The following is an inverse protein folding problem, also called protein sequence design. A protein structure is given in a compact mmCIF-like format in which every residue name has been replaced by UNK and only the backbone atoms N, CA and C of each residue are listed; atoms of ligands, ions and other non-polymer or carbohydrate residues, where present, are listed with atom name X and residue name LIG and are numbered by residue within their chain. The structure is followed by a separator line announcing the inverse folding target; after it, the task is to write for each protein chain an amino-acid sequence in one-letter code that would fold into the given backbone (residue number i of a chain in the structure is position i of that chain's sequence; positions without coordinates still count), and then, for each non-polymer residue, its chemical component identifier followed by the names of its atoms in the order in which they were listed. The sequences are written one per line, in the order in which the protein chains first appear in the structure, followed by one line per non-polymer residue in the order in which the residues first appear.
data_IF_103797259206
#
_entry.id   IF_103797259206
#
_cell.length_a   1.000
_cell.length_b   1.000
_cell.length_c   1.000
_cell.angle_alpha   90.00
_cell.angle_beta   90.00
_cell.angle_gamma   90.00
#
_symmetry.space_group_name_H-M   'P 1'
#
loop_
_entity.id
_entity.type
_entity.pdbx_description
1 polymer ?
#
# COMPACT_ATOMS: atom_id res chain seq x y z
N UNK A 1 7.69 36.60 7.26
CA UNK A 1 8.70 35.45 7.39
C UNK A 1 8.26 34.45 6.45
N UNK A 2 9.47 33.97 5.96
CA UNK A 2 9.39 32.45 5.07
C UNK A 2 8.21 31.67 5.70
N UNK A 3 7.40 30.99 5.54
CA UNK A 3 7.13 29.52 5.74
C UNK A 3 8.15 28.44 5.57
N UNK A 4 8.38 27.76 6.70
CA UNK A 4 9.32 26.90 7.02
C UNK A 4 8.92 25.39 5.67
N UNK A 5 10.30 25.29 5.46
CA UNK A 5 9.63 24.23 4.25
C UNK A 5 9.37 22.76 5.38
N UNK A 6 8.73 21.94 4.37
CA UNK A 6 7.85 20.79 5.43
C UNK A 6 8.26 19.63 4.54
N UNK A 7 8.33 18.44 5.22
CA UNK A 7 8.12 17.13 4.27
C UNK A 7 7.22 16.18 4.86
N UNK A 8 6.68 15.87 4.13
CA UNK A 8 5.45 14.50 4.82
C UNK A 8 5.62 13.36 4.10
N UNK A 9 6.08 12.40 4.52
CA UNK A 9 5.75 11.22 4.17
C UNK A 9 4.47 10.17 4.54
N UNK A 10 3.97 9.59 3.53
CA UNK A 10 2.96 9.08 3.15
C UNK A 10 3.06 7.54 3.28
N UNK A 11 2.58 6.69 4.01
CA UNK A 11 2.57 5.47 4.06
C UNK A 11 1.40 4.54 3.38
N UNK A 12 1.22 3.86 2.24
CA UNK A 12 0.32 3.39 1.45
C UNK A 12 0.26 2.24 1.65
N UNK A 13 -0.86 1.67 2.91
CA UNK A 13 -0.66 0.19 3.16
C UNK A 13 -1.64 -0.66 2.41
N UNK A 14 -1.27 -2.07 1.69
CA UNK A 14 -2.28 -2.53 0.45
C UNK A 14 -1.88 -3.58 0.48
N UNK A 15 -2.85 -4.68 0.43
CA UNK A 15 -2.65 -6.07 0.25
C UNK A 15 -4.02 -6.33 -0.50
N UNK A 16 -4.05 -7.10 -1.49
CA UNK A 16 -4.87 -7.57 -2.67
C UNK A 16 -5.77 -8.45 -1.96
N UNK A 17 -6.79 -8.85 -1.99
CA UNK A 17 -7.47 -9.76 -1.53
C UNK A 17 -7.33 -11.34 -1.63
N UNK A 18 -6.53 -11.68 -0.21
CA UNK A 18 -5.86 -13.28 -0.63
C UNK A 18 -5.94 -13.81 0.70
N UNK A 19 -7.15 -13.35 1.57
CA UNK A 19 -7.72 -13.98 2.41
C UNK A 19 -8.84 -15.05 1.57
N UNK A 20 -8.28 -16.74 1.89
CA UNK A 20 -9.25 -17.82 1.54
C UNK A 20 -8.51 -18.17 0.01
N UNK A 21 -7.46 -17.67 -0.59
CA UNK A 21 -7.16 -17.99 -1.75
C UNK A 21 -5.46 -18.07 -1.64
N UNK A 22 -5.61 -19.64 -1.12
CA UNK A 22 -3.84 -20.47 -1.07
C UNK A 22 -3.09 -20.04 0.28
N UNK A 23 -2.13 -20.80 0.57
CA UNK A 23 -1.76 -20.50 1.60
C UNK A 23 -0.24 -20.63 1.30
N UNK A 24 0.49 -20.83 0.07
CA UNK A 24 2.26 -21.04 0.41
C UNK A 24 1.86 -21.47 -1.58
N UNK A 25 3.15 -20.47 -2.31
CA UNK A 25 3.80 -19.91 -1.81
C UNK A 25 3.02 -18.41 -2.39
N UNK A 26 1.83 -18.11 -2.40
CA UNK A 26 0.45 -17.49 -2.92
C UNK A 26 -0.27 -17.08 -2.03
N UNK A 27 -0.81 -15.80 -1.51
CA UNK A 27 -2.02 -16.16 -0.69
C UNK A 27 -2.20 -15.48 0.47
N UNK A 28 -2.77 -16.04 1.70
CA UNK A 28 -2.29 -15.64 2.73
C UNK A 28 -1.42 -15.68 3.78
N UNK A 29 -0.14 -16.31 3.50
CA UNK A 29 1.27 -15.77 3.40
C UNK A 29 1.93 -14.55 3.42
N UNK A 30 1.19 -14.22 2.44
CA UNK A 30 2.05 -12.57 1.92
C UNK A 30 1.28 -11.59 2.78
N UNK A 31 0.36 -11.90 3.40
CA UNK A 31 -0.77 -10.62 4.31
C UNK A 31 0.22 -11.31 6.15
N UNK A 32 0.55 -12.50 6.32
CA UNK A 32 1.24 -12.96 7.60
C UNK A 32 2.52 -12.00 7.55
N UNK A 33 3.69 -12.10 6.71
CA UNK A 33 4.76 -12.09 6.20
C UNK A 33 5.00 -10.05 6.45
N UNK A 34 4.01 -9.40 5.74
CA UNK A 34 3.90 -7.88 5.73
C UNK A 34 3.29 -7.92 7.22
N UNK A 35 2.54 -8.24 8.18
CA UNK A 35 2.10 -7.86 9.45
C UNK A 35 3.50 -8.19 10.35
N UNK A 36 3.96 -9.41 9.70
CA UNK A 36 5.20 -9.45 11.11
C UNK A 36 6.19 -8.87 11.02
N UNK A 37 6.57 -8.30 9.36
CA UNK A 37 7.79 -8.24 8.74
C UNK A 37 7.53 -6.26 8.62
N UNK A 38 6.70 -5.69 8.51
CA UNK A 38 6.24 -4.29 8.16
C UNK A 38 5.26 -3.72 9.16
N UNK A 39 4.10 -4.04 9.56
CA UNK A 39 2.87 -3.60 9.94
C UNK A 39 3.13 -3.46 11.42
N UNK A 40 3.59 -4.33 11.93
CA UNK A 40 3.70 -4.10 13.43
C UNK A 40 5.28 -3.05 13.48
N UNK A 41 5.90 -3.52 13.03
CA UNK A 41 7.42 -2.80 12.95
C UNK A 41 7.10 -1.44 12.81
N UNK A 42 5.96 -0.86 12.03
CA UNK A 42 5.55 0.85 11.30
C UNK A 42 4.95 1.30 12.70
N UNK A 43 4.24 0.19 12.85
CA UNK A 43 2.99 0.64 14.00
C UNK A 43 3.73 1.00 15.35
N UNK A 44 4.63 0.62 15.66
CA UNK A 44 5.70 0.51 16.74
C UNK A 44 6.16 2.07 16.86
N UNK A 45 6.70 2.73 15.20
CA UNK A 45 7.44 4.14 15.32
C UNK A 45 5.53 4.85 15.39
N UNK A 46 5.25 4.88 14.98
CA UNK A 46 3.86 5.53 14.84
C UNK A 46 3.79 5.64 16.13
N UNK A 47 3.15 4.58 17.27
CA UNK A 47 2.98 4.23 18.47
C UNK A 47 4.47 5.10 19.41
N UNK A 48 5.47 5.15 18.63
CA UNK A 48 6.67 5.73 19.21
C UNK A 48 6.39 6.84 18.74
N UNK A 49 5.39 8.16 18.02
CA UNK A 49 5.21 9.28 17.73
C UNK A 49 5.67 10.02 16.75
N UNK A 50 6.43 8.82 15.54
CA UNK A 50 6.91 9.61 14.30
C UNK A 50 5.76 9.89 13.60
N UNK A 51 5.96 11.11 13.21
CA UNK A 51 4.82 12.10 12.26
C UNK A 51 4.63 11.31 10.95
N UNK A 52 4.02 10.45 10.35
CA UNK A 52 4.07 9.62 9.13
C UNK A 52 2.47 9.73 9.14
N UNK A 53 2.64 9.69 7.58
CA UNK A 53 1.10 9.50 7.48
C UNK A 53 0.28 8.41 7.21
N UNK A 54 -0.41 7.22 7.67
CA UNK A 54 -0.77 6.10 7.28
C UNK A 54 -1.95 6.03 6.16
N UNK A 55 -2.01 5.40 5.61
CA UNK A 55 -3.24 5.20 4.15
C UNK A 55 -3.69 4.06 4.57
N UNK A 56 -5.01 3.29 4.60
CA UNK A 56 -5.05 1.74 4.47
C UNK A 56 -6.17 1.78 3.77
N UNK A 57 -6.05 0.42 2.79
CA UNK A 57 -6.83 0.19 1.83
C UNK A 57 -7.82 -0.56 2.22
N UNK A 58 -9.21 -0.18 2.24
CA UNK A 58 -10.60 -1.02 2.50
C UNK A 58 -10.59 -2.36 2.48
N UNK A 59 -9.91 -2.68 1.17
CA UNK A 59 -9.42 -4.31 1.21
C UNK A 59 -8.59 -5.35 2.03
N UNK A 60 -7.71 -4.35 2.79
CA UNK A 60 -6.95 -4.80 3.44
C UNK A 60 -7.46 -4.88 4.55
N UNK A 61 -8.39 -3.66 5.27
CA UNK A 61 -9.15 -3.90 6.66
C UNK A 61 -10.08 -4.89 6.64
N UNK A 62 -10.66 -5.06 5.45
CA UNK A 62 -11.51 -6.07 5.38
C UNK A 62 -11.01 -7.95 5.63
N UNK A 63 -9.76 -8.06 5.02
CA UNK A 63 -9.16 -9.21 5.44
C UNK A 63 -8.87 -8.96 7.07
N UNK A 64 -7.98 -8.21 7.88
CA UNK A 64 -7.45 -8.46 8.70
C UNK A 64 -8.97 -8.56 9.85
N UNK A 65 -9.96 -7.99 9.53
CA UNK A 65 -11.50 -8.03 10.47
C UNK A 65 -11.92 -9.55 10.07
N UNK A 66 -11.40 -10.22 9.07
CA UNK A 66 -11.95 -11.41 8.57
C UNK A 66 -11.85 -12.13 9.98
N UNK A 67 -12.88 -13.07 10.24
CA UNK A 67 -12.98 -14.05 11.60
C UNK A 67 -12.05 -15.55 11.65
N UNK A 68 -11.73 -14.86 12.35
CA UNK A 68 -10.32 -16.06 12.53
C UNK A 68 -9.03 -15.83 11.53
N UNK A 69 -8.80 -14.72 11.21
CA UNK A 69 -7.75 -14.05 9.90
C UNK A 69 -6.04 -14.15 10.99
N UNK A 70 -6.89 -13.39 12.29
CA UNK A 70 -5.58 -12.98 13.01
C UNK A 70 -4.94 -14.41 14.08
N UNK A 71 -5.64 -15.23 14.13
CA UNK A 71 -5.83 -16.74 14.84
C UNK A 71 -4.90 -17.33 13.63
N UNK A 72 -4.93 -17.34 12.57
CA UNK A 72 -4.29 -17.99 11.40
C UNK A 72 -3.11 -17.17 11.16
N UNK A 73 -2.50 -16.26 11.69
CA UNK A 73 -1.56 -15.23 11.30
C UNK A 73 -0.68 -15.62 12.63
N UNK A 74 -1.76 -15.62 13.74
CA UNK A 74 -0.67 -16.48 14.98
C UNK A 74 -0.04 -17.88 15.17
N UNK A 75 -0.90 -18.49 14.13
CA UNK A 75 -0.33 -20.03 14.15
C UNK A 75 0.61 -20.11 13.33
N UNK A 76 1.04 -19.46 12.01
CA UNK A 76 1.59 -18.87 11.10
C UNK A 76 2.94 -19.11 11.74
N UNK A 77 3.19 -17.39 12.54
CA UNK A 77 4.10 -17.27 13.58
C UNK A 77 4.36 -18.21 14.27
N UNK A 78 3.37 -18.38 14.97
CA UNK A 78 4.00 -19.75 16.04
C UNK A 78 4.85 -20.57 15.70
N UNK A 79 4.23 -21.65 14.58
CA UNK A 79 4.78 -23.07 14.06
C UNK A 79 5.17 -23.28 13.27
N UNK A 80 4.65 -22.16 12.31
CA UNK A 80 5.49 -22.58 10.24
C UNK A 80 6.65 -21.95 10.18
N UNK A 81 6.88 -20.34 10.84
CA UNK A 81 7.95 -19.70 10.87
C UNK A 81 9.15 -20.09 11.36
N UNK A 82 8.91 -20.42 13.20
CA UNK A 82 10.00 -21.39 13.33
C UNK A 82 10.36 -22.55 13.44
N UNK A 83 9.39 -23.63 12.56
CA UNK A 83 9.85 -24.75 12.06
C UNK A 83 10.75 -24.49 10.64
N UNK A 84 10.21 -23.44 9.91
CA UNK A 84 10.75 -23.35 8.49
C UNK A 84 12.30 -22.86 8.62
N UNK A 85 12.54 -21.95 9.59
CA UNK A 85 13.91 -21.67 10.11
C UNK A 85 14.80 -22.67 10.58
N UNK A 86 14.51 -23.58 11.86
CA UNK A 86 14.81 -24.41 12.38
C UNK A 86 15.53 -25.40 11.14
N UNK A 87 14.79 -25.89 10.24
CA UNK A 87 14.81 -26.81 8.91
C UNK A 87 16.19 -26.07 8.20
N UNK A 88 16.04 -24.54 8.34
CA UNK A 88 17.78 -24.43 7.20
C UNK A 88 18.92 -23.97 7.45
N UNK A 89 18.22 -23.90 9.71
CA UNK A 89 19.75 -23.96 10.01
C UNK A 89 20.18 -24.96 10.25
N UNK A 90 19.41 -26.02 10.18
CA UNK A 90 20.00 -27.51 10.22
C UNK A 90 20.35 -27.68 9.01
N UNK A 91 20.21 -27.55 8.15
CA UNK A 91 20.89 -27.44 6.52
C UNK A 91 22.41 -26.78 6.74
N UNK A 92 22.18 -25.66 6.95
CA UNK A 92 23.56 -24.43 6.85
C UNK A 92 24.72 -25.61 8.16
N UNK A 93 24.38 -25.70 8.67
CA UNK A 93 24.87 -26.42 9.88
C UNK A 93 26.04 -27.68 8.63
N UNK A 94 24.71 -28.32 8.56
CA UNK A 94 25.32 -29.85 8.12
C UNK A 94 26.08 -29.47 6.51
N UNK A 95 25.80 -28.54 6.11
CA UNK A 95 26.77 -27.45 5.09
C UNK A 95 28.01 -27.64 5.31
N UNK A 96 27.70 -26.91 6.68
CA UNK A 96 29.30 -26.55 7.00
C UNK A 96 29.60 -24.84 7.25
N UNK A 97 28.32 -23.98 7.05
CA UNK A 97 27.96 -22.90 7.17
C UNK A 97 27.29 -22.30 8.79
N UNK A 98 28.32 -22.72 9.47
CA UNK A 98 27.64 -21.88 11.07
C UNK A 98 27.05 -20.61 11.21
N UNK A 99 28.10 -19.56 10.31
CA UNK A 99 27.34 -18.60 10.53
C UNK A 99 26.00 -18.06 9.76
N UNK A 100 25.53 -18.71 8.89
CA UNK A 100 24.53 -18.52 8.17
C UNK A 100 23.15 -19.44 9.10
N UNK A 101 23.40 -20.37 9.28
CA UNK A 101 22.83 -21.15 10.50
C UNK A 101 22.70 -19.64 11.64
N UNK A 102 23.25 -19.79 12.35
CA UNK A 102 23.17 -18.42 13.43
C UNK A 102 22.43 -17.35 12.85
N UNK A 103 22.73 -16.56 11.95
CA UNK A 103 22.05 -16.05 10.82
C UNK A 103 20.52 -16.18 11.23
N UNK A 104 20.24 -17.49 10.77
CA UNK A 104 19.04 -17.81 10.63
C UNK A 104 18.03 -17.85 12.12
N UNK A 105 18.43 -18.59 12.95
CA UNK A 105 18.14 -18.49 14.27
C UNK A 105 17.72 -17.12 14.94
N UNK A 106 18.66 -16.08 14.50
CA UNK A 106 18.33 -14.83 15.15
C UNK A 106 17.27 -14.38 14.12
N UNK A 107 17.12 -14.43 13.17
CA UNK A 107 15.81 -13.93 12.64
C UNK A 107 14.71 -14.26 12.75
N UNK A 108 14.95 -16.03 13.16
CA UNK A 108 13.90 -16.91 13.46
C UNK A 108 12.78 -15.92 14.76
N UNK A 109 13.63 -15.32 15.47
CA UNK A 109 13.85 -14.41 16.92
C UNK A 109 12.88 -13.15 16.63
N UNK A 110 12.79 -12.81 15.59
CA UNK A 110 11.99 -11.97 14.89
C UNK A 110 10.30 -11.88 14.91
N UNK A 111 10.11 -13.33 14.43
CA UNK A 111 8.78 -13.75 13.97
C UNK A 111 8.04 -14.28 15.52
N UNK A 112 9.08 -14.74 17.00
CA UNK A 112 8.02 -14.77 17.99
C UNK A 112 8.36 -13.33 18.03
N UNK A 113 8.94 -12.64 18.08
CA UNK A 113 8.45 -10.66 18.61
C UNK A 113 7.62 -10.35 17.72
N UNK A 114 6.97 -10.29 16.48
CA UNK A 114 5.70 -10.30 16.11
C UNK A 114 4.62 -10.75 16.41
N UNK A 115 5.20 -12.38 16.48
CA UNK A 115 3.85 -12.80 17.67
C UNK A 115 3.03 -12.61 18.99
N UNK A 116 4.12 -12.02 19.52
CA UNK A 116 3.94 -11.32 20.88
C UNK A 116 3.84 -9.72 20.63
N UNK A 117 3.70 -8.95 19.69
CA UNK A 117 3.49 -7.67 19.11
C UNK A 117 1.92 -8.01 18.82
N UNK A 118 1.29 -8.98 17.94
CA UNK A 118 0.51 -9.62 17.68
C UNK A 118 -0.97 -9.54 18.66
N UNK A 119 -0.07 -10.52 19.89
CA UNK A 119 -1.11 -10.97 20.91
C UNK A 119 -1.25 -9.85 21.95
N UNK A 120 -0.57 -8.89 21.74
CA UNK A 120 -0.87 -8.10 22.42
C UNK A 120 -1.99 -6.82 22.11
N UNK A 121 -2.47 -6.77 20.93
CA UNK A 121 -3.30 -6.47 20.05
C UNK A 121 -4.76 -6.70 20.41
N UNK A 122 -4.96 -7.95 21.16
CA UNK A 122 -6.26 -8.58 21.29
C UNK A 122 -6.73 -7.87 22.70
N UNK A 123 -8.19 -7.47 23.32
CA UNK A 123 -9.17 -8.31 22.34
C UNK A 123 -9.62 -7.40 20.90
N UNK A 124 -8.94 -6.41 21.15
CA UNK A 124 -9.12 -4.97 19.41
C UNK A 124 -8.62 -5.55 18.26
N UNK A 125 -7.90 -6.45 18.44
CA UNK A 125 -7.20 -6.62 16.97
C UNK A 125 -5.65 -5.85 16.39
N UNK A 126 -5.39 -6.40 15.48
CA UNK A 126 -4.59 -5.79 14.66
C UNK A 126 -5.27 -4.17 14.24
N UNK A 127 -6.15 -4.29 14.01
CA UNK A 127 -6.85 -3.06 13.16
C UNK A 127 -7.32 -2.07 14.37
N UNK A 128 -7.61 -2.17 15.73
CA UNK A 128 -7.60 -1.43 16.55
C UNK A 128 -6.42 -0.70 16.90
N UNK A 129 -5.40 -1.39 16.70
CA UNK A 129 -4.07 -0.26 16.67
C UNK A 129 -3.55 0.46 15.84
N UNK A 130 -4.57 -0.03 14.31
CA UNK A 130 -3.76 1.18 13.25
C UNK A 130 -5.31 2.18 13.74
N UNK A 131 -5.82 2.02 14.16
CA UNK A 131 -7.30 3.17 13.69
C UNK A 131 -6.92 4.11 14.61
N UNK A 132 -5.62 4.47 15.65
CA UNK A 132 -5.68 6.00 15.67
C UNK A 132 -4.76 6.41 14.36
N UNK A 133 -3.99 6.18 13.62
CA UNK A 133 -3.00 6.32 12.78
C UNK A 133 -3.98 6.40 11.18
N UNK A 134 -5.08 5.27 11.16
CA UNK A 134 -5.69 5.15 10.24
C UNK A 134 -6.08 6.60 9.77
N UNK A 135 -4.98 7.80 8.68
CA UNK A 135 -5.74 9.26 8.18
C UNK A 135 -6.04 8.77 6.90
N UNK A 136 -5.65 8.49 6.11
CA UNK A 136 -5.98 8.08 4.77
C UNK A 136 -6.86 7.05 4.05
N UNK A 137 -7.60 6.93 3.26
CA UNK A 137 -8.35 5.68 2.97
C UNK A 137 -7.70 5.70 1.57
N UNK A 138 -8.80 4.56 0.61
CA UNK A 138 -8.52 4.48 -0.48
C UNK A 138 -9.74 3.78 -1.63
N UNK A 139 -9.74 2.98 -2.68
CA UNK A 139 -10.99 2.29 -3.43
C UNK A 139 -11.28 1.66 -2.85
N UNK A 140 -12.29 0.63 -2.96
CA UNK A 140 -12.84 -0.55 -2.22
C UNK A 140 -12.06 -1.62 -2.31
N UNK A 141 -11.27 -1.92 -3.32
CA UNK A 141 -10.50 -2.88 -3.91
C UNK A 141 -9.47 -2.66 -4.67
N UNK A 142 -8.95 -1.09 -4.27
CA UNK A 142 -7.50 -0.59 -4.92
C UNK A 142 -8.09 -0.39 -6.57
N UNK A 143 -8.78 -0.18 -7.40
CA UNK A 143 -9.25 0.02 -8.24
C UNK A 143 -8.64 1.18 -9.42
N UNK A 144 -8.13 0.94 -10.45
CA UNK A 144 -7.50 2.00 -11.18
C UNK A 144 -8.53 2.82 -11.66
N UNK A 145 -9.14 4.03 -11.01
CA UNK A 145 -10.61 4.58 -11.40
C UNK A 145 -10.36 4.91 -12.86
N UNK A 146 -9.50 5.59 -13.34
CA UNK A 146 -9.63 5.93 -14.63
C UNK A 146 -9.72 5.12 -15.97
N UNK A 147 -9.57 3.79 -15.07
CA UNK A 147 -10.04 2.67 -16.28
C UNK A 147 -11.06 1.97 -15.99
N UNK A 148 -11.83 2.54 -15.32
CA UNK A 148 -13.52 1.43 -14.87
C UNK A 148 -14.30 2.16 -16.45
N UNK A 149 -15.06 1.30 -16.23
CA UNK A 149 -15.73 1.55 -17.66
C UNK A 149 -16.89 2.47 -17.41
N UNK A 150 -17.54 2.54 -16.37
CA UNK A 150 -18.85 3.47 -15.93
C UNK A 150 -18.50 4.43 -14.46
N UNK A 151 -19.22 5.22 -13.92
CA UNK A 151 -19.22 6.26 -13.24
C UNK A 151 -20.00 5.76 -12.61
N UNK A 152 -20.55 4.65 -11.97
CA UNK A 152 -21.34 3.77 -11.61
C UNK A 152 -20.28 3.19 -10.74
N UNK A 153 -19.61 2.44 -11.39
CA UNK A 153 -18.71 1.59 -10.94
C UNK A 153 -17.16 2.29 -10.25
N UNK A 154 -17.53 3.29 -10.90
CA UNK A 154 -16.09 3.96 -9.97
C UNK A 154 -16.83 4.73 -8.69
N UNK A 155 -17.88 5.83 -8.21
CA UNK A 155 -19.06 5.38 -7.53
C UNK A 155 -18.67 4.20 -6.12
N UNK A 156 -18.90 3.20 -7.19
CA UNK A 156 -19.11 1.77 -5.99
C UNK A 156 -17.69 1.20 -5.56
N UNK A 157 -16.39 1.54 -6.41
CA UNK A 157 -15.47 1.90 -5.75
C UNK A 157 -15.34 2.80 -4.63
N UNK A 158 -15.02 4.04 -4.64
CA UNK A 158 -14.86 5.54 -3.64
C UNK A 158 -15.92 5.21 -2.69
N UNK A 159 -17.39 5.22 -2.95
CA UNK A 159 -18.05 4.84 -1.57
C UNK A 159 -17.93 4.12 -1.10
N UNK A 160 -17.77 3.15 -1.50
CA UNK A 160 -17.49 1.73 -0.99
C UNK A 160 -16.18 1.69 0.32
N UNK A 161 -15.45 2.12 -0.33
CA UNK A 161 -14.15 2.35 0.25
C UNK A 161 -14.36 3.60 1.42
N UNK A 162 -14.73 4.83 1.04
CA UNK A 162 -15.20 5.70 2.35
C UNK A 162 -16.00 5.32 3.57
N UNK A 163 -16.88 4.65 3.10
CA UNK A 163 -18.01 4.31 3.36
C UNK A 163 -17.12 3.29 4.80
N UNK A 164 -16.24 2.16 4.32
CA UNK A 164 -15.72 1.20 4.82
C UNK A 164 -14.77 1.94 5.99
N UNK A 165 -14.32 2.99 5.36
CA UNK A 165 -12.65 3.74 6.39
C UNK A 165 -13.98 4.33 7.54
N UNK A 166 -14.89 5.46 7.27
CA UNK A 166 -15.69 5.97 8.35
C UNK A 166 -16.37 4.76 9.67
N UNK A 167 -17.28 4.16 8.70
CA UNK A 167 -17.60 3.02 9.98
C UNK A 167 -17.08 2.22 11.02
N UNK A 168 -15.35 2.39 10.61
CA UNK A 168 -14.46 1.56 11.28
C UNK A 168 -13.41 2.45 12.06
N UNK A 169 -13.53 3.37 11.67
CA UNK A 169 -12.30 4.75 12.60
C UNK A 169 -12.80 6.03 12.71
N UNK A 170 -14.48 5.98 12.58
CA UNK A 170 -15.21 6.95 12.94
C UNK A 170 -15.24 8.06 11.92
N UNK A 171 -16.65 8.67 11.82
CA UNK A 171 -17.35 9.61 10.89
C UNK A 171 -16.34 10.94 10.63
N UNK A 172 -15.95 11.46 11.98
CA UNK A 172 -15.43 12.60 12.23
C UNK A 172 -13.84 12.75 12.24
N UNK A 173 -13.30 10.95 12.34
CA UNK A 173 -12.00 11.29 12.27
C UNK A 173 -11.21 11.50 10.81
N UNK A 174 -12.10 10.93 9.67
CA UNK A 174 -11.28 11.38 8.26
C UNK A 174 -11.41 12.39 8.21
N UNK A 175 -10.06 13.66 7.84
CA UNK A 175 -10.27 14.53 7.77
C UNK A 175 -10.28 14.68 5.65
N UNK A 176 -10.33 13.63 5.15
CA UNK A 176 -11.06 13.60 3.32
C UNK A 176 -9.45 13.30 2.83
N UNK A 177 -8.61 12.29 2.99
CA UNK A 177 -7.55 12.07 2.48
C UNK A 177 -7.56 10.99 2.29
N UNK A 178 -7.49 10.72 0.77
CA UNK A 178 -7.51 9.57 -0.26
C UNK A 178 -6.14 8.96 -1.07
N UNK A 179 -5.52 8.39 -1.04
CA UNK A 179 -4.69 7.87 -1.91
C UNK A 179 -5.31 7.00 -3.21
N UNK A 180 -5.57 7.89 -4.27
CA UNK A 180 -5.64 7.23 -5.80
C UNK A 180 -4.95 5.67 -5.99
N UNK A 181 -5.67 4.82 -6.55
CA UNK A 181 -4.81 3.61 -6.53
C UNK A 181 -3.99 3.62 -7.69
N UNK A 182 -2.69 3.72 -7.39
CA UNK A 182 -1.43 3.90 -7.80
C UNK A 182 -1.29 5.78 -8.27
N UNK A 183 -1.61 6.29 -7.49
CA UNK A 183 -1.54 7.72 -8.18
C UNK A 183 -2.37 7.44 -9.40
N UNK A 184 -3.80 6.80 -9.46
CA UNK A 184 -4.13 6.78 -10.97
C UNK A 184 -4.83 7.98 -11.72
N UNK A 185 -4.71 8.77 -12.06
CA UNK A 185 -5.55 10.45 -11.69
C UNK A 185 -5.61 10.51 -13.03
N UNK A 186 -7.12 11.16 -13.58
CA UNK A 186 -7.52 11.85 -14.74
C UNK A 186 -8.57 12.92 -14.02
N UNK A 187 -8.84 14.27 -14.61
CA UNK A 187 -9.59 15.83 -14.11
C UNK A 187 -10.69 15.12 -13.92
N UNK A 188 -11.68 13.91 -14.65
CA UNK A 188 -13.03 13.90 -14.61
C UNK A 188 -13.38 13.31 -13.45
N UNK A 189 -12.34 12.49 -12.42
CA UNK A 189 -12.41 11.62 -11.41
C UNK A 189 -12.77 12.70 -10.10
N UNK A 190 -11.98 14.03 -10.08
CA UNK A 190 -11.93 14.37 -9.30
C UNK A 190 -13.36 15.05 -8.24
N UNK A 191 -14.52 15.15 -9.00
CA UNK A 191 -16.10 15.67 -8.85
C UNK A 191 -16.38 14.43 -8.47
N UNK A 192 -15.88 13.13 -8.74
CA UNK A 192 -16.93 11.55 -7.90
C UNK A 192 -16.20 11.77 -6.47
N UNK A 193 -14.23 12.02 -6.52
CA UNK A 193 -14.06 12.12 -5.08
C UNK A 193 -14.55 13.12 -3.99
N UNK A 194 -14.83 14.50 -4.60
CA UNK A 194 -15.78 15.56 -4.07
C UNK A 194 -16.79 15.26 -3.53
N UNK A 195 -17.62 14.79 -4.24
CA UNK A 195 -18.93 13.94 -3.91
C UNK A 195 -18.95 13.47 -2.43
N UNK A 196 -17.93 12.49 -2.66
CA UNK A 196 -17.77 11.22 -1.38
C UNK A 196 -17.05 12.48 -0.09
N UNK A 197 -16.54 13.47 0.26
CA UNK A 197 -15.74 14.37 0.55
C UNK A 197 -14.47 14.01 1.08
N UNK A 198 -13.96 13.41 -0.29
CA UNK A 198 -12.47 13.83 -0.52
C UNK A 198 -12.03 14.97 -0.36
N UNK A 199 -10.75 15.41 0.45
CA UNK A 199 -10.67 17.14 0.12
C UNK A 199 -9.12 16.78 -0.53
N UNK A 200 -8.45 15.63 -0.15
CA UNK A 200 -6.99 15.40 -0.96
C UNK A 200 -6.70 14.50 -1.40
N UNK A 201 -5.38 14.02 -2.59
CA UNK A 201 -5.33 12.59 -2.84
C UNK A 201 -3.72 13.84 -3.31
N UNK A 202 -3.25 12.06 -3.35
CA UNK A 202 -1.82 11.67 -4.00
C UNK A 202 -1.65 11.53 -5.28
N UNK A 203 -1.11 12.56 -6.34
CA UNK A 203 -0.81 12.31 -7.69
C UNK A 203 0.45 12.24 -8.19
N UNK A 204 0.60 11.28 -9.09
CA UNK A 204 1.80 11.57 -10.02
C UNK A 204 1.60 12.47 -11.40
N UNK A 205 2.65 13.27 -11.37
CA UNK A 205 3.00 14.44 -11.99
C UNK A 205 3.82 14.83 -12.69
N UNK A 206 4.87 14.11 -13.63
CA UNK A 206 6.65 13.99 -13.94
C UNK A 206 7.27 15.48 -13.86
N UNK A 207 5.98 15.69 -14.72
CA UNK A 207 6.72 17.41 -15.45
C UNK A 207 6.48 18.59 -14.69
N UNK A 208 6.33 18.72 -13.53
CA UNK A 208 6.14 19.35 -12.24
C UNK A 208 6.95 19.06 -11.23
N UNK A 209 7.84 18.17 -11.43
CA UNK A 209 8.92 17.38 -10.18
C UNK A 209 10.59 17.77 -10.78
N UNK A 210 10.66 18.29 -12.23
CA UNK A 210 11.84 18.30 -12.91
C UNK A 210 12.09 19.86 -12.26
N UNK A 211 11.73 20.48 -11.04
CA UNK A 211 12.39 22.23 -10.39
C UNK A 211 12.98 21.64 -9.59
N UNK A 212 13.61 22.77 -9.49
CA UNK A 212 14.32 23.10 -8.46
C UNK A 212 14.16 22.59 -6.59
N UNK A 213 13.17 22.80 -6.52
CA UNK A 213 12.35 23.00 -5.14
C UNK A 213 10.72 22.17 -5.25
N UNK A 214 10.26 21.72 -3.90
CA UNK A 214 9.54 20.80 -3.82
C UNK A 214 7.93 21.09 -5.04
N UNK A 215 7.57 20.03 -5.49
CA UNK A 215 6.30 20.01 -6.22
C UNK A 215 4.91 21.32 -5.94
N UNK A 216 4.48 21.97 -6.53
CA UNK A 216 3.81 22.97 -5.61
C UNK A 216 1.90 21.84 -5.32
N UNK A 217 1.61 22.43 -4.32
CA UNK A 217 -0.08 21.80 -4.49
C UNK A 217 -0.85 22.46 -5.08
N UNK A 218 -1.28 21.79 -5.62
CA UNK A 218 -2.67 21.78 -6.89
C UNK A 218 -4.24 21.96 -6.05
N UNK A 219 -4.79 22.71 -7.31
CA UNK A 219 -6.27 22.39 -7.11
C UNK A 219 -6.88 22.03 -7.71
N UNK A 220 -7.77 20.77 -7.94
CA UNK A 220 -8.61 20.52 -8.52
C UNK A 220 -9.86 21.73 -8.92
N UNK A 221 -10.48 21.68 -10.21
CA UNK A 221 -11.51 22.63 -10.62
C UNK A 221 -13.03 22.47 -10.06
N UNK A 222 -12.96 20.89 -9.35
CA UNK A 222 -13.60 20.21 -8.38
C UNK A 222 -13.75 20.66 -6.83
N UNK A 223 -12.75 21.08 -6.72
CA UNK A 223 -12.26 21.48 -5.19
C UNK A 223 -11.18 20.35 -4.27
N UNK A 224 -11.36 19.15 -4.72
CA UNK A 224 -10.19 18.14 -3.63
C UNK A 224 -9.02 19.19 -4.69
N UNK A 225 -7.62 18.95 -3.84
CA UNK A 225 -6.10 19.41 -3.00
C UNK A 225 -5.59 18.20 -3.79
N UNK A 226 -4.42 18.36 -4.87
CA UNK A 226 -3.95 17.40 -5.51
C UNK A 226 -2.68 17.63 -5.19
N UNK A 227 -1.78 16.39 -4.64
CA UNK A 227 -1.12 16.86 -4.03
C UNK A 227 0.46 15.81 -5.17
N UNK A 228 0.93 16.32 -5.91
CA UNK A 228 2.25 15.99 -6.87
C UNK A 228 3.56 15.29 -5.62
N UNK A 229 3.45 13.80 -5.89
CA UNK A 229 4.80 13.34 -5.09
C UNK A 229 6.28 13.62 -5.81
N UNK A 230 7.00 13.81 -4.76
CA UNK A 230 8.12 14.77 -4.88
C UNK A 230 9.53 13.11 -5.20
N UNK A 231 8.80 13.10 -6.71
CA UNK A 231 10.00 11.75 -7.49
C UNK A 231 11.52 11.74 -6.96
N UNK A 232 11.94 12.95 -7.51
CA UNK A 232 13.64 13.22 -6.83
C UNK A 232 13.67 12.37 -5.33
N UNK A 233 13.23 12.59 -4.39
CA UNK A 233 13.30 12.23 -3.35
C UNK A 233 12.80 10.85 -2.81
N UNK A 234 12.39 10.23 -3.54
CA UNK A 234 11.41 9.48 -3.80
C UNK A 234 12.44 8.44 -4.14
N UNK A 235 12.89 8.87 -5.29
CA UNK A 235 13.96 7.83 -6.02
C UNK A 235 15.22 7.80 -5.32
N UNK A 236 15.46 8.38 -4.65
CA UNK A 236 16.99 7.73 -3.50
C UNK A 236 16.55 6.87 -2.70
N UNK A 237 15.24 6.68 -2.32
CA UNK A 237 14.82 5.31 -1.58
C UNK A 237 14.55 4.04 -2.19
N UNK A 238 13.57 4.26 -3.62
CA UNK A 238 12.80 3.36 -4.24
C UNK A 238 13.42 2.98 -5.67
N UNK A 239 14.05 4.30 -6.20
CA UNK A 239 14.73 4.39 -7.58
C UNK A 239 15.95 3.46 -7.59
N UNK A 240 16.33 2.80 -9.14
CA UNK A 240 17.44 2.24 -9.14
C UNK A 240 18.59 2.67 -8.19
N UNK A 241 19.24 1.54 -7.77
CA UNK A 241 20.18 1.92 -6.93
C UNK A 241 19.62 3.00 -5.88
N UNK A 242 18.44 2.86 -4.91
CA UNK A 242 18.50 3.88 -4.00
C UNK A 242 19.42 3.14 -2.59
N UNK A 243 18.81 3.31 -1.50
CA UNK A 243 19.52 2.73 -0.27
C UNK A 243 19.10 1.92 -0.19
N UNK A 244 17.84 0.74 0.09
CA UNK A 244 17.76 -0.32 -0.02
C UNK A 244 18.73 -1.57 -0.52
N UNK A 245 19.84 -0.81 -1.48
CA UNK A 245 20.44 -1.37 -2.06
C UNK A 245 22.03 -1.93 -1.99
N UNK A 246 22.00 -1.15 -0.97
CA UNK A 246 23.33 -0.66 -0.15
C UNK A 246 24.29 -2.22 0.31
N UNK A 247 24.96 -1.90 -0.05
CA UNK A 247 26.11 -3.34 0.62
C UNK A 247 25.74 -4.43 1.85
N UNK A 248 25.46 -3.28 3.04
CA UNK A 248 25.28 -3.68 4.39
C UNK A 248 23.86 -4.02 4.53
N UNK A 249 22.86 -3.89 3.80
CA UNK A 249 21.34 -4.08 4.00
C UNK A 249 21.26 -5.54 3.65
N UNK A 250 19.91 -6.06 4.44
CA UNK A 250 19.92 -7.53 4.10
C UNK A 250 19.26 -7.64 2.60
N UNK A 251 19.70 -8.89 2.03
CA UNK A 251 19.65 -9.20 0.19
C UNK A 251 17.78 -9.41 0.38
N UNK A 252 17.09 -8.97 -0.32
CA UNK A 252 15.68 -9.73 -0.49
C UNK A 252 15.21 -10.46 -1.58
N UNK A 253 16.65 -10.34 -2.90
CA UNK A 253 16.52 -11.46 -3.48
C UNK A 253 16.81 -12.41 -3.66
N UNK A 254 18.35 -12.98 -2.74
CA UNK A 254 18.43 -14.14 -2.50
C UNK A 254 17.79 -14.87 -0.98
N UNK A 255 17.14 -15.78 -1.65
CA UNK A 255 16.54 -16.57 -0.51
C UNK A 255 17.00 -18.31 -0.37
N UNK A 256 16.71 -19.03 0.39
CA UNK A 256 16.81 -20.08 0.92
C UNK A 256 15.66 -21.04 0.53
N UNK A 257 15.84 -22.12 -0.08
CA UNK A 257 15.00 -23.05 0.17
C UNK A 257 13.11 -23.16 0.44
N UNK A 258 13.37 -22.21 2.06
CA UNK A 258 12.72 -21.71 2.67
C UNK A 258 11.76 -19.95 2.80
N UNK A 259 12.44 -19.74 1.50
CA UNK A 259 12.15 -18.23 1.83
C UNK A 259 12.44 -17.47 2.75
N UNK A 260 13.75 -18.04 3.42
CA UNK A 260 14.66 -16.94 4.51
C UNK A 260 15.77 -15.94 3.55
N UNK A 261 16.19 -15.03 4.20
CA UNK A 261 17.31 -14.67 3.79
C UNK A 261 18.59 -13.97 4.40
N UNK A 262 19.49 -14.55 5.16
CA UNK A 262 20.86 -14.80 5.79
C UNK A 262 21.73 -13.99 5.65
N UNK A 263 21.75 -13.29 4.20
CA UNK A 263 22.86 -12.71 3.39
C UNK A 263 22.26 -11.18 3.29
N UNK A 264 23.90 -10.23 2.97
CA UNK A 264 23.76 -9.15 2.99
C UNK A 264 23.75 -9.05 0.90
N UNK A 265 23.11 -7.46 0.73
CA UNK A 265 23.48 -7.42 -0.72
C UNK A 265 24.56 -7.34 -1.24
N UNK A 266 26.04 -7.45 -0.60
CA UNK A 266 27.32 -7.75 -1.17
C UNK A 266 27.52 -9.45 -0.77
N UNK A 267 26.46 -10.14 -1.02
CA UNK A 267 26.70 -11.42 -0.37
C UNK A 267 27.51 -12.23 0.97
N UNK A 268 27.67 -11.53 1.52
CA UNK A 268 28.09 -11.73 2.73
C UNK A 268 27.17 -12.15 4.13
N UNK A 269 27.34 -13.15 4.58
CA UNK A 269 26.59 -13.17 6.34
C UNK A 269 25.75 -12.16 6.44
N UNK A 270 24.02 -11.80 6.59
CA UNK A 270 23.77 -10.70 7.15
C UNK A 270 24.20 -10.07 8.40
N UNK A 271 24.95 -9.14 8.57
CA UNK A 271 25.22 -8.31 10.57
C UNK A 271 24.39 -7.02 10.45
N UNK A 272 23.14 -7.55 11.36
CA UNK A 272 22.74 -6.35 12.16
C UNK A 272 23.22 -4.99 12.30
N UNK A 273 24.69 -5.28 12.99
CA UNK A 273 25.31 -3.96 13.17
C UNK A 273 25.49 -3.26 12.45
N UNK A 274 26.10 -3.52 11.43
CA UNK A 274 26.74 -3.47 9.93
C UNK A 274 25.46 -2.52 9.48
N UNK A 275 24.20 -3.29 9.34
CA UNK A 275 23.32 -2.52 8.50
C UNK A 275 22.68 -1.11 9.69
N UNK A 276 22.81 -1.54 11.04
CA UNK A 276 22.52 -0.29 11.77
C UNK A 276 23.26 0.55 11.54
N UNK A 277 24.52 1.05 10.97
CA UNK A 277 25.58 1.87 10.85
C UNK A 277 25.37 2.61 9.65
N UNK A 278 25.05 1.78 8.65
CA UNK A 278 24.46 2.36 7.34
C UNK A 278 23.14 3.23 7.23
N UNK A 279 22.20 2.53 8.19
CA UNK A 279 21.28 3.22 8.43
C UNK A 279 20.90 4.46 8.48
N UNK A 280 22.30 4.60 9.50
CA UNK A 280 22.81 6.21 10.36
C UNK A 280 23.07 6.94 9.12
N UNK A 281 23.99 6.57 7.97
CA UNK A 281 24.56 7.03 7.17
C UNK A 281 23.66 7.88 6.42
N UNK A 282 22.95 6.39 5.60
CA UNK A 282 21.89 6.67 4.77
C UNK A 282 20.42 8.03 5.32
N UNK A 283 20.30 7.84 6.41
CA UNK A 283 19.28 9.02 7.65
C UNK A 283 20.17 10.11 6.93
N UNK A 284 21.11 10.22 7.35
CA UNK A 284 21.91 11.54 7.65
C UNK A 284 22.04 12.06 6.23
N UNK A 285 22.21 11.38 5.05
CA UNK A 285 22.38 11.90 3.36
C UNK A 285 20.55 12.37 3.38
N UNK A 286 20.13 11.37 3.69
CA UNK A 286 18.07 11.64 2.83
C UNK A 286 17.67 12.89 3.58
N UNK A 287 17.66 12.97 5.11
CA UNK A 287 17.92 14.28 5.68
C UNK A 287 18.46 15.88 5.03
N UNK A 288 19.14 15.13 4.83
CA UNK A 288 20.69 16.26 4.22
C UNK A 288 19.75 16.80 2.73
N UNK A 289 19.42 15.85 1.80
CA UNK A 289 18.77 16.10 0.35
C UNK A 289 17.50 16.74 0.92
N UNK A 290 16.39 16.33 1.88
CA UNK A 290 15.01 16.63 2.31
C UNK A 290 15.22 18.23 2.29
N UNK A 291 16.49 18.53 3.55
CA UNK A 291 16.54 19.76 3.68
C UNK A 291 16.67 20.84 2.93
N UNK A 292 17.76 20.70 1.75
CA UNK A 292 18.32 20.80 0.47
C UNK A 292 16.39 21.36 -0.48
N UNK A 293 15.94 20.14 -0.89
CA UNK A 293 14.31 20.19 -0.87
C UNK A 293 13.81 21.41 -0.83
N UNK A 294 13.42 21.57 0.40
CA UNK A 294 13.16 22.49 0.35
C UNK A 294 13.33 23.86 1.74
N UNK A 295 14.46 24.29 1.10
CA UNK A 295 15.25 25.41 1.49
C UNK A 295 14.54 26.32 1.53
N UNK A 296 13.60 26.64 0.18
CA UNK A 296 13.15 28.09 -0.24
C UNK A 296 11.64 27.80 0.58
N UNK A 297 11.22 27.07 1.30
CA UNK A 297 10.01 26.40 1.91
C UNK A 297 9.25 25.65 1.09
N UNK A 298 7.90 25.67 1.07
CA UNK A 298 6.77 24.87 0.10
C UNK A 298 6.86 23.34 1.24
N UNK A 299 6.13 22.55 0.30
CA UNK A 299 5.98 21.09 1.05
C UNK A 299 6.12 19.97 0.04
N UNK A 300 7.52 19.01 0.37
CA UNK A 300 7.75 17.55 -0.48
C UNK A 300 7.19 16.72 0.27
N UNK A 301 6.15 15.77 -0.79
CA UNK A 301 5.14 14.73 -0.29
C UNK A 301 6.15 13.36 -0.97
N UNK A 302 6.54 12.53 0.24
CA UNK A 302 7.12 11.34 0.28
C UNK A 302 6.67 10.21 -0.11
N UNK A 303 5.57 9.52 -1.43
CA UNK A 303 4.93 8.32 -1.14
C UNK A 303 5.56 6.87 -1.53
N UNK A 304 5.41 6.02 -0.18
CA UNK A 304 6.13 4.73 -0.39
C UNK A 304 4.86 3.69 -0.04
N UNK A 305 5.16 2.52 -0.37
CA UNK A 305 4.58 1.18 -0.26
C UNK A 305 4.96 0.35 1.15
N UNK A 306 3.69 0.58 2.02
CA UNK A 306 4.44 0.63 3.35
C UNK A 306 5.06 -0.75 3.56
N UNK A 307 5.12 -1.53 2.78
CA UNK A 307 5.69 -3.15 2.82
C UNK A 307 7.13 -2.91 2.26
N UNK A 308 7.60 -1.59 1.62
CA UNK A 308 8.90 -1.12 1.66
C UNK A 308 9.50 -0.84 2.67
N UNK A 309 9.33 -0.44 3.81
CA UNK A 309 9.74 -0.50 5.45
C UNK A 309 9.17 -1.99 5.95
N UNK A 310 10.37 -3.08 6.02
CA UNK A 310 10.54 -3.94 6.70
C UNK A 310 10.57 -5.01 6.20
N UNK A 311 9.29 -5.23 5.24
CA UNK A 311 9.53 -6.57 4.17
C UNK A 311 10.16 -6.69 3.16
N UNK A 312 10.20 -5.47 2.22
CA UNK A 312 10.80 -5.45 1.08
C UNK A 312 12.33 -4.77 1.58
N UNK A 313 12.60 -3.87 2.24
CA UNK A 313 13.71 -3.38 2.55
C UNK A 313 13.79 -3.61 4.25
N UNK A 314 14.55 -4.33 4.81
CA UNK A 314 14.13 -5.10 6.26
C UNK A 314 14.56 -4.01 7.09
N UNK A 315 15.74 -3.15 7.27
CA UNK A 315 16.08 -2.04 7.76
C UNK A 315 15.14 -0.73 7.83
N UNK A 316 14.03 -1.08 6.73
CA UNK A 316 13.61 0.50 6.83
C UNK A 316 12.77 1.04 7.79
N UNK A 317 12.38 0.42 8.87
CA UNK A 317 11.77 0.99 9.78
C UNK A 317 12.54 1.74 10.51
N UNK A 318 13.81 0.71 10.64
CA UNK A 318 15.17 1.72 11.50
C UNK A 318 15.33 2.62 10.64
N UNK A 319 15.51 2.96 9.48
CA UNK A 319 15.52 4.29 8.86
C UNK A 319 14.60 5.31 9.10
N UNK A 320 13.36 4.79 9.17
CA UNK A 320 12.33 6.02 9.08
C UNK A 320 12.45 6.62 10.60
N UNK A 321 12.98 5.53 11.52
CA UNK A 321 13.61 6.28 12.87
C UNK A 321 14.35 7.34 12.61
N UNK A 322 15.33 6.83 12.30
CA UNK A 322 16.88 7.48 12.15
C UNK A 322 16.64 9.00 11.34
N UNK A 323 15.88 8.80 10.35
CA UNK A 323 15.27 9.59 9.77
C UNK A 323 14.83 10.57 10.47
N UNK A 324 13.32 10.61 11.15
CA UNK A 324 12.68 11.59 11.93
C UNK A 324 13.41 11.84 12.72
N UNK A 325 14.58 11.62 13.71
CA UNK A 325 15.33 11.86 14.46
C UNK A 325 16.31 12.74 14.04
N UNK A 326 16.93 12.70 12.89
CA UNK A 326 18.08 13.29 12.15
C UNK A 326 16.95 14.66 11.80
N UNK A 327 15.64 14.49 11.56
CA UNK A 327 14.87 15.89 11.00
C UNK A 327 14.94 16.90 11.81
N UNK A 328 14.80 16.14 13.00
CA UNK A 328 14.00 16.77 14.34
C UNK A 328 15.35 17.56 14.50
N UNK A 329 16.51 16.91 14.45
CA UNK A 329 17.93 17.31 14.92
C UNK A 329 18.70 18.86 14.35
N UNK A 330 18.29 18.49 13.02
CA UNK A 330 18.59 19.68 11.82
C UNK A 330 17.43 20.70 11.55
N UNK A 331 16.22 20.66 11.91
CA UNK A 331 15.31 21.89 11.64
C UNK A 331 14.38 21.35 10.95
N UNK A 332 14.09 20.23 9.87
CA UNK A 332 13.37 20.19 9.15
C UNK A 332 12.07 19.30 9.37
N UNK A 333 11.19 20.29 9.28
CA UNK A 333 9.77 20.03 9.59
C UNK A 333 8.90 18.74 8.92
N UNK A 334 9.07 17.86 9.70
CA UNK A 334 8.50 16.80 9.30
C UNK A 334 7.17 16.32 9.80
N UNK A 335 6.51 16.33 8.89
CA UNK A 335 4.86 16.49 9.57
C UNK A 335 3.82 15.60 8.68
N UNK A 336 2.91 15.17 9.51
CA UNK A 336 1.36 14.54 8.89
C UNK A 336 1.17 15.17 7.74
N UNK A 337 0.96 14.30 6.99
CA UNK A 337 0.19 15.17 5.57
C UNK A 337 -1.18 16.25 5.62
N UNK A 338 -1.90 15.51 6.46
CA UNK A 338 -3.53 16.54 6.83
C UNK A 338 -2.65 17.79 7.35
N UNK A 339 -2.21 17.73 8.62
CA UNK A 339 -1.45 18.91 9.08
C UNK A 339 -1.00 20.20 8.15
N UNK A 340 0.10 19.52 7.46
CA UNK A 340 0.64 20.37 6.53
C UNK A 340 -0.33 21.29 5.23
N UNK A 341 -1.34 20.25 4.84
CA UNK A 341 -2.60 20.61 3.85
C UNK A 341 -3.21 21.60 4.74
N UNK A 342 -3.81 21.08 5.53
CA UNK A 342 -4.34 22.57 6.24
C UNK A 342 -3.58 23.68 6.46
N UNK A 343 -2.18 23.72 6.76
CA UNK A 343 -1.32 25.01 6.40
C UNK A 343 -1.21 25.95 5.84
N UNK A 344 -0.98 25.06 4.07
CA UNK A 344 -1.05 25.26 2.95
C UNK A 344 -2.02 25.48 2.00
N UNK A 345 -2.95 25.03 2.26
CA UNK A 345 -4.31 24.90 1.55
C UNK A 345 -4.20 26.09 0.71
N UNK A 346 -4.40 27.28 1.32
CA UNK A 346 -4.50 28.56 0.97
C UNK A 346 -3.35 29.29 -0.17
N UNK A 347 -2.83 27.87 -0.28
CA UNK A 347 -1.49 28.71 -1.54
C UNK A 347 -1.34 27.83 -2.54
N UNK A 348 -2.27 26.75 -2.21
CA UNK A 348 -2.63 26.23 -3.73
C UNK A 348 -3.29 26.83 -4.78
N UNK A 349 -2.42 26.26 -6.46
CA UNK A 349 -2.29 27.14 -7.48
C UNK A 349 -3.59 26.09 -8.15
N UNK A 350 -4.18 26.21 -9.20
CA UNK A 350 -5.33 25.52 -10.33
C UNK A 350 -4.45 24.68 -10.44
N UNK A 351 -5.31 23.78 -11.13
CA UNK A 351 -4.67 22.60 -11.94
C UNK A 351 -4.35 23.06 -13.25
N UNK A 352 -2.74 22.59 -13.93
CA UNK A 352 -2.96 23.00 -15.26
C UNK A 352 -3.67 22.70 -16.14
N UNK A 353 -3.75 23.74 -17.30
CA UNK A 353 -4.91 23.23 -18.06
C UNK A 353 -4.31 22.16 -19.21
N UNK A 354 -3.08 22.23 -19.41
CA UNK A 354 -2.75 21.41 -20.29
C UNK A 354 -2.16 19.74 -19.55
N UNK A 355 -2.41 19.78 -18.27
CA UNK A 355 -2.42 18.37 -17.74
C UNK A 355 -3.64 17.28 -18.02
N UNK A 356 -4.09 17.47 -18.60
CA UNK A 356 -5.41 16.63 -18.99
C UNK A 356 -4.95 15.35 -19.41
N UNK A 357 -4.53 14.90 -19.30
CA UNK A 357 -3.74 13.43 -19.73
C UNK A 357 -3.78 12.57 -18.72
N UNK A 358 -4.12 11.27 -18.72
CA UNK A 358 -3.97 10.23 -17.43
C UNK A 358 -2.29 10.01 -16.98
N UNK A 359 -2.02 10.22 -15.69
CA UNK A 359 -1.10 10.00 -15.26
C UNK A 359 -1.44 8.90 -13.83
N UNK A 360 -0.16 7.89 -13.61
CA UNK A 360 -0.21 7.20 -12.59
C UNK A 360 1.38 7.73 -12.15
N UNK A 361 1.33 6.75 -10.70
CA UNK A 361 2.98 6.39 -10.34
C UNK A 361 3.66 5.45 -10.85
N UNK A 362 3.41 4.54 -12.07
CA UNK A 362 3.37 3.36 -12.53
C UNK A 362 4.25 3.56 -13.95
N UNK A 363 4.79 2.77 -14.61
CA UNK A 363 5.86 2.24 -15.53
C UNK A 363 5.55 3.61 -16.45
N UNK A 364 6.14 4.62 -16.52
CA UNK A 364 6.15 5.45 -18.32
C UNK A 364 5.27 6.75 -17.24
N UNK A 365 4.96 7.13 -16.39
CA UNK A 365 3.87 7.80 -15.87
C UNK A 365 2.41 7.69 -16.41
N UNK A 366 2.34 6.97 -16.98
CA UNK A 366 0.72 6.92 -17.43
C UNK A 366 -0.31 5.30 -16.95
N UNK A 367 -1.22 5.22 -17.86
CA UNK A 367 -2.09 4.21 -17.12
C UNK A 367 -1.38 2.76 -17.60
N UNK A 368 -0.42 2.37 -18.67
CA UNK A 368 0.21 1.55 -19.80
C UNK A 368 0.14 0.02 -18.71
N UNK A 369 0.89 0.18 -17.33
CA UNK A 369 1.04 -0.69 -16.46
C UNK A 369 0.05 -1.88 -16.28
N UNK A 370 -1.55 -1.35 -16.62
CA UNK A 370 -2.77 -2.10 -16.24
C UNK A 370 -4.31 -1.77 -17.84
N UNK A 371 -3.09 -1.39 -18.72
CA UNK A 371 -4.18 -1.39 -19.95
C UNK A 371 -2.97 -1.64 -20.83
N UNK A 372 -2.35 -1.78 -21.34
CA UNK A 372 -0.90 -2.46 -21.76
C UNK A 372 -1.65 -3.47 -23.04
N UNK A 373 -0.77 -3.72 -24.00
CA UNK A 373 -0.77 -5.07 -25.00
C UNK A 373 -0.87 -6.40 -23.80
N UNK A 374 -0.07 -6.59 -22.60
CA UNK A 374 0.33 -7.38 -22.17
C UNK A 374 -1.13 -8.00 -21.45
N UNK A 375 -1.93 -7.27 -20.75
CA UNK A 375 -2.71 -7.37 -19.71
C UNK A 375 -4.18 -6.89 -20.03
N UNK A 376 -4.17 -6.18 -21.89
CA UNK A 376 -4.84 -5.73 -22.57
C UNK A 376 -6.80 -6.33 -22.18
N UNK A 377 -6.45 -7.82 -22.44
CA UNK A 377 -7.33 -9.12 -22.26
C UNK A 377 -8.34 -8.92 -20.69
N UNK A 378 -7.66 -9.17 -19.70
CA UNK A 378 -8.08 -8.42 -18.15
C UNK A 378 -8.72 -7.04 -17.71
N UNK A 379 -7.52 -5.99 -18.63
CA UNK A 379 -8.59 -5.01 -18.84
C UNK A 379 -10.15 -5.01 -19.46
N UNK A 380 -10.06 -5.87 -20.80
CA UNK A 380 -11.58 -5.72 -21.62
C UNK A 380 -11.99 -6.72 -20.77
N UNK A 381 -11.65 -8.12 -20.11
CA UNK A 381 -12.81 -8.94 -19.42
C UNK A 381 -13.39 -7.88 -18.28
N UNK A 382 -12.58 -7.35 -17.36
CA UNK A 382 -13.29 -6.14 -16.37
C UNK A 382 -14.19 -4.95 -16.76
N UNK A 383 -13.83 -4.48 -17.96
CA UNK A 383 -14.71 -3.53 -18.16
C UNK A 383 -16.10 -4.12 -18.74
N UNK A 384 -16.50 -5.08 -19.34
CA UNK A 384 -17.65 -5.84 -20.07
C UNK A 384 -18.25 -6.20 -18.55
N UNK A 385 -17.77 -7.37 -17.54
CA UNK A 385 -18.39 -7.71 -16.59
C UNK A 385 -18.77 -6.34 -15.55
N UNK A 386 -18.18 -4.90 -15.62
CA UNK A 386 -18.20 -3.74 -14.85
C UNK A 386 -19.83 -3.51 -15.20
N UNK A 387 -20.02 -3.53 -17.34
CA UNK A 387 -21.26 -2.99 -18.02
C UNK A 387 -22.31 -3.59 -17.75
N UNK A 388 -21.86 -5.28 -17.98
CA UNK A 388 -23.25 -5.85 -17.66
C UNK A 388 -23.71 -5.96 -16.00
N UNK A 389 -22.71 -5.42 -14.78
CA UNK A 389 -23.61 -5.59 -13.88
C UNK A 389 -23.94 -4.42 -13.62
N UNK A 390 -23.62 -3.06 -13.80
CA UNK A 390 -24.47 -1.75 -13.94
C UNK A 390 -26.12 -1.68 -14.71
N UNK A 391 -25.53 -2.17 -16.05
CA UNK A 391 -27.07 -2.47 -16.33
C UNK A 391 -27.62 -3.37 -15.93
N UNK A 392 -27.44 -4.55 -14.65
CA UNK A 392 -28.18 -5.45 -14.30
C UNK A 392 -28.53 -5.07 -12.33
N UNK A 393 -28.12 -3.67 -12.36
CA UNK A 393 -27.68 -3.29 -10.83
C UNK A 393 -28.76 -3.39 -10.19
N UNK A 394 -29.93 -3.17 -10.36
CA UNK A 394 -31.25 -3.06 -9.92
C UNK A 394 -31.63 -4.25 -9.16
N UNK A 395 -31.13 -5.77 -9.93
CA UNK A 395 -31.38 -7.53 -9.81
C UNK A 395 -30.06 -8.39 -9.41
N UNK A 396 -28.88 -7.86 -9.31
CA UNK A 396 -27.77 -8.20 -9.53
C UNK A 396 -27.40 -8.11 -7.89
N UNK A 397 -26.76 -9.63 -7.42
CA UNK A 397 -27.06 -9.72 -5.69
C UNK A 397 -25.35 -9.28 -4.99
N UNK A 398 -25.65 -8.70 -3.88
CA UNK A 398 -24.48 -8.09 -3.64
C UNK A 398 -23.41 -9.08 -3.45
N UNK A 399 -23.44 -10.14 -3.96
CA UNK A 399 -22.43 -11.43 -4.50
C UNK A 399 -21.66 -10.64 -5.63
N UNK A 400 -22.12 -10.37 -6.59
CA UNK A 400 -22.26 -10.18 -7.65
C UNK A 400 -21.15 -8.61 -7.75
N UNK A 401 -21.63 -7.48 -6.69
CA UNK A 401 -20.91 -6.63 -6.31
C UNK A 401 -19.64 -7.00 -6.02
N UNK A 402 -19.76 -7.77 -5.17
CA UNK A 402 -18.15 -8.19 -3.93
C UNK A 402 -17.21 -8.55 -5.41
N UNK A 403 -17.73 -9.84 -6.09
CA UNK A 403 -16.71 -10.39 -7.28
C UNK A 403 -16.48 -9.06 -8.34
N UNK A 404 -17.19 -8.10 -8.47
CA UNK A 404 -16.91 -7.31 -9.61
C UNK A 404 -15.76 -6.28 -8.65
N UNK A 405 -16.08 -5.61 -7.47
CA UNK A 405 -14.84 -5.03 -6.97
C UNK A 405 -13.71 -6.10 -6.79
N UNK A 406 -13.59 -7.27 -6.71
CA UNK A 406 -12.50 -7.68 -6.39
C UNK A 406 -11.78 -8.59 -7.58
N UNK A 407 -12.72 -8.01 -9.00
CA UNK A 407 -12.01 -8.44 -9.97
C UNK A 407 -11.43 -6.67 -10.54
N UNK A 408 -12.23 -6.01 -10.49
CA UNK A 408 -11.58 -4.80 -10.69
C UNK A 408 -10.09 -3.95 -9.59
N UNK A 409 -9.86 -5.38 -8.59
CA UNK A 409 -8.20 -4.95 -8.19
C UNK A 409 -7.25 -4.55 -9.56
N UNK A 410 -6.12 -3.66 -8.98
CA UNK A 410 -5.61 -3.30 -9.86
C UNK A 410 -4.23 -4.11 -10.40
N UNK A 411 -3.90 -5.03 -8.81
CA UNK A 411 -2.96 -6.25 -8.33
C UNK A 411 -2.91 -7.16 -9.72
N UNK A 412 -4.16 -7.40 -10.49
CA UNK A 412 -4.31 -8.69 -11.04
C UNK A 412 -3.60 -8.02 -12.86
N UNK A 413 -3.40 -7.27 -12.89
CA UNK A 413 -2.67 -6.80 -13.85
C UNK A 413 -1.52 -6.18 -13.87
N UNK A 414 -1.20 -5.92 -12.78
CA UNK A 414 0.09 -5.52 -11.92
C UNK A 414 1.07 -6.49 -12.08
N UNK A 415 0.75 -7.17 -11.29
CA UNK A 415 1.66 -9.06 -10.77
C UNK A 415 1.99 -9.22 -12.45
N UNK A 416 0.93 -9.12 -13.31
CA UNK A 416 1.04 -10.24 -15.06
C UNK A 416 1.72 -9.00 -15.52
N UNK A 417 1.55 -7.99 -15.38
CA UNK A 417 2.90 -6.78 -16.27
C UNK A 417 4.21 -6.82 -15.76
N UNK A 418 4.53 -7.39 -14.50
CA UNK A 418 6.35 -7.67 -13.94
C UNK A 418 6.39 -9.13 -13.65
N UNK A 419 5.43 -9.65 -14.18
CA UNK A 419 5.69 -11.49 -13.84
C UNK A 419 5.91 -11.96 -12.61
N UNK A 420 5.24 -11.57 -11.61
CA UNK A 420 5.83 -11.37 -10.14
C UNK A 420 5.08 -12.54 -9.30
N UNK A 421 3.83 -12.94 -9.97
CA UNK A 421 3.36 -14.28 -9.17
C UNK A 421 2.91 -15.99 -10.12
N UNK A 422 3.32 -15.51 -11.31
CA UNK A 422 3.20 -16.79 -12.32
C UNK A 422 1.70 -16.62 -12.60
N UNK A 423 1.17 -17.81 -13.00
CA UNK A 423 0.05 -17.76 -13.10
C UNK A 423 -1.24 -17.65 -11.75
N UNK A 424 -0.78 -16.81 -10.91
CA UNK A 424 -1.54 -16.59 -9.77
C UNK A 424 -2.75 -15.24 -10.35
N UNK A 425 -1.67 -14.51 -11.21
CA UNK A 425 -2.61 -12.75 -11.26
C UNK A 425 -4.35 -13.48 -12.42
N UNK A 426 -4.12 -14.23 -13.16
CA UNK A 426 -4.71 -14.88 -14.10
C UNK A 426 -5.53 -15.63 -13.70
N UNK A 427 -5.24 -16.61 -12.70
CA UNK A 427 -6.42 -17.24 -12.08
C UNK A 427 -7.26 -16.60 -11.36
N UNK A 428 -6.76 -15.50 -10.25
CA UNK A 428 -7.92 -14.89 -9.45
C UNK A 428 -8.79 -13.62 -10.57
N UNK A 429 -8.07 -13.22 -11.42
CA UNK A 429 -9.05 -12.53 -12.25
C UNK A 429 -9.64 -13.42 -12.82
N UNK A 430 -9.75 -14.58 -13.36
CA UNK A 430 -10.48 -15.31 -14.30
C UNK A 430 -11.94 -16.15 -13.27
N UNK A 431 -11.13 -16.49 -12.03
CA UNK A 431 -12.11 -16.67 -10.56
C UNK A 431 -12.88 -15.73 -10.34
N UNK A 432 -12.59 -14.79 -10.16
CA UNK A 432 -13.45 -14.00 -9.82
C UNK A 432 -14.90 -13.69 -10.96
N UNK A 433 -14.33 -13.29 -12.54
CA UNK A 433 -14.99 -13.06 -13.51
C UNK A 433 -15.94 -14.21 -13.18
N UNK A 434 -15.66 -15.81 -13.21
CA UNK A 434 -16.48 -16.98 -13.84
C UNK A 434 -17.64 -17.20 -11.78
N UNK A 435 -16.78 -16.74 -10.84
CA UNK A 435 -17.84 -16.21 -9.71
C UNK A 435 -18.86 -15.07 -9.70
N UNK A 436 -18.75 -14.26 -10.57
CA UNK A 436 -19.54 -13.06 -10.59
C UNK A 436 -20.52 -13.46 -11.63
N UNK A 437 -19.92 -13.97 -12.69
CA UNK A 437 -21.02 -14.53 -13.86
C UNK A 437 -22.41 -15.79 -13.13
N UNK A 438 -21.33 -16.75 -12.00
CA UNK A 438 -22.31 -17.36 -11.51
C UNK A 438 -23.30 -16.57 -11.13
N UNK A 439 -23.31 -15.57 -9.73
CA UNK A 439 -23.56 -15.10 -8.75
C UNK A 439 -24.81 -13.99 -9.80
N UNK A 440 -24.44 -13.55 -10.72
CA UNK A 440 -25.56 -13.12 -11.78
C UNK A 440 -26.47 -13.87 -12.46
N UNK A 441 -26.17 -15.25 -12.52
CA UNK A 441 -27.06 -16.42 -13.19
C UNK A 441 -27.98 -17.11 -12.03
N UNK A 442 -27.88 -17.20 -10.80
CA UNK A 442 -28.14 -18.36 -9.78
C UNK A 442 -29.10 -17.74 -9.39
N UNK A 443 -30.31 -18.47 -9.55
CA UNK A 443 -31.53 -18.17 -8.17
C UNK A 443 -31.19 -18.64 -7.23
N UNK A 444 -30.46 -17.88 -5.91
CA UNK A 444 -29.81 -18.89 -4.84
C UNK A 444 -28.29 -18.75 -4.87
N UNK A 445 -27.90 -18.92 -3.74
CA UNK A 445 -26.37 -18.37 -3.47
C UNK A 445 -25.48 -19.85 -3.13
N UNK A 446 -25.09 -20.14 -4.02
CA UNK A 446 -23.95 -21.17 -3.76
C UNK A 446 -23.12 -20.56 -2.45
N UNK A 447 -22.28 -21.39 -2.33
CA UNK A 447 -20.99 -20.65 -0.95
C UNK A 447 -19.95 -19.75 -1.65
N UNK A 448 -19.84 -18.92 -1.20
CA UNK A 448 -18.44 -17.59 -1.81
C UNK A 448 -17.56 -18.21 -1.10
N UNK A 449 -16.25 -17.93 -2.07
CA UNK A 449 -15.18 -17.97 -1.27
C UNK A 449 -14.72 -16.67 -0.93
N UNK A 450 -15.41 -15.72 -1.09
CA UNK A 450 -14.98 -14.69 -0.42
C UNK A 450 -15.72 -14.81 1.28
N UNK A 451 -14.71 -14.56 1.71
CA UNK A 451 -15.28 -14.25 3.35
C UNK A 451 -15.78 -13.26 3.98
N UNK A 452 -15.09 -12.36 3.57
CA UNK A 452 -14.95 -10.70 4.44
C UNK A 452 -14.72 -10.04 3.74
N UNK A 453 -15.20 -9.85 2.28
CA UNK A 453 -14.95 -8.92 1.39
C UNK A 453 -16.01 -7.65 1.25
N UNK A 454 -15.61 -6.36 1.27
CA UNK A 454 -16.46 -5.07 1.38
C UNK A 454 -17.49 -5.27 1.94
N UNK A 455 -17.84 -5.57 3.43
CA UNK A 455 -18.93 -5.97 4.68
C UNK A 455 -19.48 -4.22 4.47
N UNK A 456 -19.06 -3.63 4.45
CA UNK A 456 -19.90 -1.76 4.03
C UNK A 456 -19.87 -1.29 2.48
N UNK A 457 -20.43 -2.51 2.28
CA UNK A 457 -21.12 -2.62 0.67
C UNK A 457 -21.85 -1.32 0.50
N UNK A 458 -21.90 -0.42 -0.47
CA UNK A 458 -22.51 1.01 -0.79
C UNK A 458 -23.42 0.34 -2.40
N UNK A 459 -24.44 -0.42 -2.14
CA UNK A 459 -24.92 -0.55 -3.66
C UNK A 459 -26.09 0.37 -4.06
N UNK A 460 -26.23 1.60 -3.25
CA UNK A 460 -27.09 2.44 -3.52
C UNK A 460 -25.80 3.11 -5.16
N UNK A 461 -24.51 2.75 -4.49
CA UNK A 461 -23.67 3.60 -5.93
C UNK A 461 -24.11 3.21 -7.27
N UNK A 462 -24.51 1.91 -7.56
CA UNK A 462 -24.68 1.84 -9.36
C UNK A 462 -26.37 1.77 -9.39
N UNK A 463 -27.09 1.95 -7.94
CA UNK A 463 -28.38 2.45 -8.53
C UNK A 463 -28.89 4.05 -9.07
N UNK A 464 -28.09 4.79 -8.29
CA UNK A 464 -28.12 6.18 -8.71
C UNK A 464 -28.22 6.46 -10.19
N UNK A 465 -28.51 7.43 -11.00
CA UNK A 465 -28.11 7.73 -12.06
C UNK A 465 -26.94 8.37 -12.71
#
# INVERSE_FOLDING_TARGET
MSVPGRISVVLHTHMPYVEGFGTWPFGEEWLWEAVATSYLPVLDLLDGGVPLTLSLTPVLCDQLEAPGALDRCAAFLRDVRPASHELDAVAFRAAGEPALAAEIERAAGQYASALAALERCSPGGLLARMAPHAAWTSSATHAILPLLATDAGTRLQVRTGVAGHRTRFGEDAWRGGFWLPECAHEPWVDRLLAQEGVRAACVELPRLTAAVGPPPLLRSADGPLLVPIDRPLIDLVWGAGGYPGRAAYRDEHRRTARDHRPWANDGSVYDPQRALAQVEADAQEFAQACAARVAAGGLSVLAFDTELFGHHWHEGPAFLRAFAQTCAQRGVALTPLDDALDALEGEAQPWPADADVPTSWGAGGDLRTWSGPQVADIARALRRAEIEVVHRAATAPDRALRELLALQASDWAFLETFGRAGPYARERSAGHLAALKQALSAVGSPDSQLRHLAPHLRRAAVLEP
#
